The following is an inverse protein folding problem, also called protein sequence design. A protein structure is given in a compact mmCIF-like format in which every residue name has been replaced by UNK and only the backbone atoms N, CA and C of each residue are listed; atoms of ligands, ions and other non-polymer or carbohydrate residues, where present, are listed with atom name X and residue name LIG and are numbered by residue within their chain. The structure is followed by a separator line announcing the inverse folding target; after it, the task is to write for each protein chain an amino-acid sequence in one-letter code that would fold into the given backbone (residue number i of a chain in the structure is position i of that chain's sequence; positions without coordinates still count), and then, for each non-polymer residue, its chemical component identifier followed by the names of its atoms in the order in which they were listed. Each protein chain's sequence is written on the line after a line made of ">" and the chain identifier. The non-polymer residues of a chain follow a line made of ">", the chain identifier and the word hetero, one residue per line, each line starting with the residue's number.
data_IF_786303838980
#
_entry.id   IF_786303838980
#
_cell.length_a   1.000
_cell.length_b   1.000
_cell.length_c   1.000
_cell.angle_alpha   90.00
_cell.angle_beta   90.00
_cell.angle_gamma   90.00
#
_symmetry.space_group_name_H-M   'P 1'
#
loop_
_entity.id
_entity.type
_entity.pdbx_description
1 polymer ?
#
# COMPACT_ATOMS: atom_id res chain seq x y z
N UNK A 1 18.85 -8.11 5.95
CA UNK A 1 17.95 -7.05 6.40
C UNK A 1 17.63 -7.26 7.53
N UNK A 2 18.16 -6.64 8.61
CA UNK A 2 17.37 -7.66 9.85
C UNK A 2 16.96 -5.79 10.74
N UNK A 3 15.63 -5.86 10.82
CA UNK A 3 14.67 -4.89 11.43
C UNK A 3 14.08 -5.15 12.67
N UNK A 4 14.21 -4.51 13.68
CA UNK A 4 13.25 -4.88 14.70
C UNK A 4 12.01 -4.19 14.49
N UNK A 5 10.73 -5.13 14.48
CA UNK A 5 9.74 -4.19 13.73
C UNK A 5 9.24 -3.35 14.91
N UNK A 6 9.01 -3.95 16.35
CA UNK A 6 9.20 -3.52 17.74
C UNK A 6 9.62 -1.86 17.77
N UNK A 7 10.66 -1.97 17.21
CA UNK A 7 11.72 -0.97 17.52
C UNK A 7 11.46 0.41 16.29
N UNK A 8 10.77 -0.27 15.22
CA UNK A 8 10.48 0.64 14.41
C UNK A 8 8.93 1.20 14.46
N UNK A 9 7.93 0.67 14.36
CA UNK A 9 6.87 0.87 15.21
C UNK A 9 5.56 0.65 16.51
N UNK A 10 6.49 0.30 17.39
CA UNK A 10 6.14 -0.45 18.32
C UNK A 10 5.57 -1.40 18.55
N UNK A 11 5.12 -1.87 19.95
CA UNK A 11 3.97 -2.79 19.55
C UNK A 11 2.97 -2.96 19.72
N UNK A 12 2.12 -4.25 19.27
CA UNK A 12 1.09 -4.41 18.49
C UNK A 12 0.57 -4.59 17.27
N UNK A 13 1.65 -4.60 16.65
CA UNK A 13 2.17 -4.68 14.77
C UNK A 13 2.13 -6.17 14.31
N UNK A 14 2.43 -7.14 15.04
CA UNK A 14 2.59 -8.11 14.89
C UNK A 14 1.68 -8.99 14.01
N UNK A 15 0.35 -9.05 14.23
CA UNK A 15 -0.72 -9.47 13.67
C UNK A 15 -0.90 -8.88 12.11
N UNK A 16 -0.87 -7.54 12.53
CA UNK A 16 -0.93 -6.31 11.21
C UNK A 16 -0.07 -7.21 10.34
N UNK A 17 1.45 -7.23 10.23
CA UNK A 17 2.52 -7.82 9.79
C UNK A 17 2.45 -9.14 9.16
N UNK A 18 2.23 -9.69 10.03
CA UNK A 18 1.99 -11.41 9.20
C UNK A 18 0.56 -12.51 9.12
N UNK A 19 -0.37 -11.30 9.24
CA UNK A 19 -1.85 -11.95 8.07
C UNK A 19 -1.49 -11.68 6.64
N UNK A 20 -1.93 -12.78 6.35
CA UNK A 20 -2.03 -12.86 4.74
C UNK A 20 -3.45 -13.06 4.41
N UNK A 21 -4.54 -12.56 5.23
CA UNK A 21 -5.85 -12.02 4.82
C UNK A 21 -5.73 -11.39 3.57
N UNK A 22 -7.17 -11.17 2.94
CA UNK A 22 -7.22 -10.41 1.13
C UNK A 22 -7.58 -9.24 1.89
N UNK A 23 -7.99 -8.83 2.76
CA UNK A 23 -8.33 -7.54 3.58
C UNK A 23 -7.63 -7.10 4.84
N UNK A 24 -7.17 -6.39 4.85
CA UNK A 24 -6.57 -5.76 5.91
C UNK A 24 -6.51 -4.50 6.63
N UNK A 25 -7.76 -4.24 7.80
CA UNK A 25 -8.26 -3.23 8.33
C UNK A 25 -7.15 -2.67 8.96
N UNK A 26 -6.29 -1.57 9.51
CA UNK A 26 -6.08 -0.96 10.43
C UNK A 26 -6.53 0.40 10.69
N UNK A 27 -7.55 0.95 11.36
CA UNK A 27 -8.12 1.73 11.88
C UNK A 27 -7.34 2.54 13.69
N UNK A 28 -6.99 3.47 13.62
CA UNK A 28 -6.20 4.36 14.76
C UNK A 28 -6.05 5.81 14.49
N UNK A 29 -5.89 6.16 15.35
CA UNK A 29 -5.75 7.85 16.06
C UNK A 29 -4.49 8.48 15.45
N UNK A 30 -4.49 9.13 15.16
CA UNK A 30 -3.65 10.31 14.63
C UNK A 30 -2.11 10.01 15.74
N UNK A 31 -0.94 9.78 14.96
CA UNK A 31 0.51 9.17 15.67
C UNK A 31 0.30 7.83 15.98
N UNK A 32 -0.96 7.03 15.59
CA UNK A 32 -0.73 5.08 16.04
C UNK A 32 0.40 4.68 14.90
N UNK A 33 0.99 4.88 14.18
CA UNK A 33 2.11 4.82 13.15
C UNK A 33 1.97 3.70 12.19
N UNK A 34 0.01 3.81 11.99
CA UNK A 34 -0.27 2.84 11.47
C UNK A 34 0.24 2.61 9.50
N UNK A 35 0.52 3.78 8.91
CA UNK A 35 0.53 4.27 7.32
C UNK A 35 2.31 3.79 7.51
N UNK A 36 3.02 4.06 8.46
CA UNK A 36 4.49 4.15 8.52
C UNK A 36 4.84 2.59 8.53
N UNK A 37 3.37 1.64 9.58
CA UNK A 37 4.18 0.28 9.54
C UNK A 37 3.54 -0.49 8.07
N UNK A 38 2.66 -0.03 7.48
CA UNK A 38 2.41 -0.28 6.48
C UNK A 38 3.29 -0.05 5.32
N UNK A 39 4.08 1.26 5.03
CA UNK A 39 4.41 1.69 3.98
C UNK A 39 6.04 0.77 4.22
N UNK A 40 6.19 0.05 5.66
CA UNK A 40 7.57 -0.47 5.69
C UNK A 40 7.26 -1.93 5.01
N UNK A 41 5.93 -2.28 5.46
CA UNK A 41 5.43 -3.57 5.19
C UNK A 41 5.53 -3.83 4.17
N UNK A 42 5.09 -2.75 3.20
CA UNK A 42 4.88 -2.83 1.48
C UNK A 42 6.42 -2.61 1.17
N UNK A 43 7.49 -1.77 1.37
CA UNK A 43 8.67 -2.10 0.98
C UNK A 43 9.44 -3.56 1.19
N UNK A 44 9.38 -3.99 2.31
CA UNK A 44 9.26 -5.48 2.94
C UNK A 44 9.24 -6.45 1.89
N UNK A 45 8.27 -6.55 1.38
CA UNK A 45 7.51 -7.21 0.95
C UNK A 45 7.51 -7.19 -0.61
N UNK A 46 8.54 -6.39 -1.48
CA UNK A 46 8.49 -6.05 -2.34
C UNK A 46 10.18 -7.11 -2.61
N UNK A 47 10.82 -6.90 -1.18
CA UNK A 47 12.09 -8.09 -1.55
C UNK A 47 11.88 -9.58 -1.40
N UNK A 48 10.83 -9.60 -0.40
CA UNK A 48 10.04 -11.21 -0.04
C UNK A 48 9.22 -11.85 -1.34
N UNK A 49 8.99 -10.75 -2.31
CA UNK A 49 8.13 -11.33 -3.47
C UNK A 49 8.82 -10.86 -4.74
N UNK A 50 9.45 -11.06 -5.36
CA UNK A 50 10.58 -10.73 -6.38
C UNK A 50 9.33 -10.34 -7.69
N UNK A 51 8.35 -10.78 -7.69
CA UNK A 51 7.59 -11.12 -8.74
C UNK A 51 6.61 -10.06 -8.34
N UNK A 52 6.25 -9.49 -7.42
CA UNK A 52 4.47 -8.74 -6.42
C UNK A 52 5.13 -7.10 -7.12
N UNK A 53 4.05 -6.48 -7.09
CA UNK A 53 4.24 -4.78 -7.43
C UNK A 53 3.05 -4.40 -6.65
N UNK A 54 2.94 -3.50 -6.00
CA UNK A 54 2.07 -2.25 -5.29
C UNK A 54 1.47 -1.24 -5.78
N UNK A 55 0.36 -0.99 -5.46
CA UNK A 55 -0.42 0.06 -5.91
C UNK A 55 -0.99 0.69 -4.29
N UNK A 56 -0.29 2.02 -4.19
CA UNK A 56 -1.32 3.18 -3.21
C UNK A 56 -2.41 3.80 -3.69
N UNK A 57 -3.49 4.28 -3.06
CA UNK A 57 -4.84 4.75 -3.91
C UNK A 57 -5.20 5.78 -2.30
N UNK A 58 -5.53 6.85 -2.78
CA UNK A 58 -6.37 7.80 -2.36
C UNK A 58 -7.72 8.24 -2.87
N UNK A 59 -8.67 8.71 -2.22
CA UNK A 59 -9.51 9.37 -3.06
C UNK A 59 -9.10 10.35 -4.13
N UNK A 60 -8.37 11.12 -3.67
CA UNK A 60 -8.00 12.38 -4.53
C UNK A 60 -6.32 11.87 -4.77
N UNK A 61 -5.54 12.07 -6.54
CA UNK A 61 -4.66 11.79 -6.58
C UNK A 61 -3.62 13.02 -6.13
N UNK A 62 -3.62 14.34 -6.27
CA UNK A 62 -3.13 15.23 -5.51
C UNK A 62 -2.87 15.16 -4.54
N UNK A 63 -2.70 14.34 -3.51
CA UNK A 63 -2.51 14.22 -1.97
C UNK A 63 -1.71 13.08 -1.65
N UNK A 64 -1.98 12.61 -2.75
CA UNK A 64 -0.60 11.15 -2.81
C UNK A 64 1.07 11.20 -2.62
N UNK A 65 1.16 12.62 -2.86
CA UNK A 65 2.71 12.93 -3.44
C UNK A 65 3.10 13.08 -1.62
N UNK A 66 2.46 13.99 -1.06
CA UNK A 66 2.64 14.42 0.57
C UNK A 66 2.24 13.33 1.55
N UNK A 67 1.64 12.38 1.12
CA UNK A 67 1.65 11.45 2.28
C UNK A 67 1.56 10.24 1.78
N UNK A 68 1.20 9.01 1.12
CA UNK A 68 2.01 8.18 0.67
C UNK A 68 3.15 7.76 0.09
N UNK A 69 3.22 8.43 -0.88
CA UNK A 69 4.39 8.55 -1.54
C UNK A 69 6.13 8.81 -0.57
N UNK A 70 5.55 9.79 0.00
CA UNK A 70 6.81 10.21 1.38
C UNK A 70 6.89 9.30 2.42
N UNK A 71 5.65 8.78 2.74
CA UNK A 71 5.71 7.48 3.57
C UNK A 71 6.51 6.12 3.19
N UNK A 72 6.67 6.01 2.18
CA UNK A 72 7.24 5.00 0.98
C UNK A 72 8.98 5.13 1.19
N UNK A 73 8.73 6.65 1.07
CA UNK A 73 10.56 7.03 1.12
C UNK A 73 11.04 7.37 2.02
N UNK A 74 10.25 7.37 2.96
CA UNK A 74 10.92 7.46 4.05
C UNK A 74 11.02 5.88 5.01
N UNK A 75 10.14 4.81 4.36
CA UNK A 75 10.11 3.57 4.83
C UNK A 75 11.52 3.15 4.04
N UNK A 76 11.87 3.28 2.62
CA UNK A 76 13.02 2.67 2.08
C UNK A 76 14.19 3.11 2.83
N UNK A 77 14.44 4.57 3.20
CA UNK A 77 15.28 5.28 4.03
C UNK A 77 15.77 4.23 5.28
N UNK A 78 14.69 3.81 5.89
CA UNK A 78 14.63 3.72 7.08
C UNK A 78 14.78 2.63 7.31
N UNK A 79 14.84 1.48 6.33
CA UNK A 79 15.20 0.40 6.00
C UNK A 79 16.67 0.10 5.71
N UNK A 80 17.44 1.38 5.36
CA UNK A 80 18.73 1.32 4.64
C UNK A 80 18.43 0.99 3.13
N UNK A 81 17.61 0.86 2.50
CA UNK A 81 17.58 0.17 1.21
C UNK A 81 17.25 1.06 -0.12
N UNK A 82 17.77 2.28 0.17
CA UNK A 82 18.15 3.63 -1.03
C UNK A 82 18.31 3.17 -2.27
N UNK A 83 19.87 2.62 -1.88
CA UNK A 83 20.26 2.48 -3.40
C UNK A 83 19.73 1.32 -4.50
N UNK A 84 18.53 0.46 -3.72
CA UNK A 84 17.41 0.13 -4.38
C UNK A 84 16.21 0.34 -5.43
N UNK A 85 16.57 1.81 -5.14
CA UNK A 85 15.13 2.19 -5.63
C UNK A 85 15.13 3.22 -6.36
N UNK A 86 14.36 3.51 -7.20
CA UNK A 86 14.35 4.91 -8.15
C UNK A 86 12.99 5.56 -7.15
N UNK A 87 12.74 6.27 -7.15
CA UNK A 87 11.42 7.29 -6.71
C UNK A 87 11.38 8.46 -7.73
N UNK A 88 10.20 8.63 -8.33
CA UNK A 88 10.07 9.33 -9.60
C UNK A 88 8.69 10.09 -9.32
N UNK A 89 8.67 11.55 -9.69
CA UNK A 89 7.62 11.86 -9.20
C UNK A 89 6.62 12.55 -10.68
N UNK A 90 6.98 11.65 -11.87
CA UNK A 90 6.22 12.50 -12.99
C UNK A 90 7.03 11.71 -14.02
N UNK A 91 6.22 9.98 -14.61
CA UNK A 91 4.88 9.17 -13.52
C UNK A 91 5.26 9.06 -12.09
N UNK A 92 4.09 9.72 -11.37
CA UNK A 92 4.57 8.96 -9.56
C UNK A 92 4.64 7.67 -9.65
N UNK A 93 6.05 7.05 -9.41
CA UNK A 93 6.33 5.44 -9.07
C UNK A 93 7.48 5.39 -8.16
N UNK A 94 7.68 4.32 -7.63
CA UNK A 94 9.14 3.81 -6.88
C UNK A 94 9.22 2.26 -7.78
N UNK A 95 10.65 2.51 -8.41
CA UNK A 95 10.65 1.39 -9.07
C UNK A 95 11.64 0.73 -8.17
N UNK A 96 11.85 -0.86 -8.40
CA UNK A 96 13.10 -1.35 -7.63
C UNK A 96 13.76 -1.98 -8.55
N UNK A 97 15.24 -1.50 -8.58
CA UNK A 97 16.31 -1.36 -9.68
C UNK A 97 16.54 -2.85 -10.48
N UNK A 98 16.86 -3.96 -9.57
CA UNK A 98 16.86 -5.09 -9.50
C UNK A 98 16.30 -5.87 -10.18
N UNK A 99 15.12 -5.72 -10.22
CA UNK A 99 13.50 -6.66 -10.32
C UNK A 99 12.49 -6.02 -11.56
N UNK A 100 12.92 -4.56 -11.41
CA UNK A 100 11.79 -3.88 -12.55
C UNK A 100 10.18 -3.70 -11.79
N UNK A 101 10.04 -4.52 -10.02
CA UNK A 101 8.86 -3.97 -9.40
C UNK A 101 8.56 -2.26 -9.29
N UNK A 102 7.14 -2.43 -9.43
CA UNK A 102 7.05 -0.95 -8.99
C UNK A 102 5.74 -1.44 -7.93
N UNK A 103 5.87 0.18 -7.15
CA UNK A 103 4.64 0.91 -6.64
C UNK A 103 4.22 2.03 -7.46
N UNK A 104 2.75 1.82 -7.99
CA UNK A 104 2.13 2.61 -8.65
C UNK A 104 0.94 3.55 -7.23
N UNK A 105 0.74 4.69 -8.02
CA UNK A 105 -0.24 5.49 -7.39
C UNK A 105 -1.22 5.97 -7.79
N UNK A 106 -2.72 6.27 -7.59
CA UNK A 106 -4.04 6.48 -8.06
C UNK A 106 -4.34 6.92 -7.21
N UNK A 107 -5.39 8.02 -7.89
CA UNK A 107 -6.65 8.74 -7.18
C UNK A 107 -7.27 8.15 -7.58
N UNK A 108 -8.81 7.83 -7.16
CA UNK A 108 -10.29 7.42 -7.30
C UNK A 108 -11.36 8.36 -7.27
N UNK A 109 -10.42 9.51 -7.56
CA UNK A 109 -11.03 10.94 -8.89
C UNK A 109 -10.71 10.32 -10.03
N UNK A 110 -10.02 9.96 -10.54
CA UNK A 110 -9.92 9.12 -11.99
C UNK A 110 -10.39 7.72 -12.24
N UNK A 111 -11.77 7.83 -12.08
CA UNK A 111 -12.36 6.18 -12.48
C UNK A 111 -11.86 5.14 -13.76
N UNK A 112 -11.15 6.21 -14.88
CA UNK A 112 -11.19 5.33 -16.19
C UNK A 112 -9.22 4.71 -15.50
N UNK A 113 -8.48 5.21 -14.75
CA UNK A 113 -7.21 4.94 -14.33
C UNK A 113 -7.04 3.78 -13.27
N UNK A 114 -8.56 3.50 -12.57
CA UNK A 114 -8.52 2.17 -11.58
C UNK A 114 -8.76 1.19 -12.96
N UNK A 115 -9.78 1.56 -13.86
CA UNK A 115 -10.02 -0.31 -14.41
C UNK A 115 -8.66 -0.56 -15.40
N UNK A 116 -7.69 0.34 -15.84
CA UNK A 116 -6.68 0.08 -16.81
C UNK A 116 -5.40 0.06 -16.01
N UNK A 117 -5.64 -0.83 -14.48
CA UNK A 117 -4.18 -0.54 -13.90
C UNK A 117 -3.48 -1.94 -14.51
N UNK A 118 -2.08 -1.34 -14.95
CA UNK A 118 -1.60 -2.61 -15.41
C UNK A 118 0.22 -2.74 -15.21
N UNK A 119 0.52 -3.50 -14.94
CA UNK A 119 1.72 -3.64 -14.45
C UNK A 119 2.95 -4.31 -15.91
N UNK A 120 4.29 -3.99 -16.32
CA UNK A 120 4.87 -4.29 -17.06
C UNK A 120 5.39 -5.81 -17.35
N UNK A 121 5.73 -6.12 -15.47
CA UNK A 121 6.27 -7.86 -15.13
C UNK A 121 5.54 -7.95 -13.95
N UNK A 122 5.70 -8.87 -13.55
CA UNK A 122 4.73 -9.52 -12.45
C UNK A 122 3.21 -9.31 -11.92
N UNK A 123 2.73 -9.57 -11.15
CA UNK A 123 1.41 -9.39 -10.48
C UNK A 123 1.25 -8.37 -9.98
N UNK A 124 0.69 -7.60 -9.85
CA UNK A 124 -0.31 -6.97 -8.84
C UNK A 124 -0.68 -7.57 -7.41
N UNK A 125 -0.18 -7.07 -5.97
CA UNK A 125 -0.34 -8.08 -5.06
C UNK A 125 -0.83 -7.22 -3.64
N UNK A 126 -0.03 -6.17 -3.58
CA UNK A 126 -0.58 -5.19 -2.37
C UNK A 126 -0.69 -4.06 -2.74
N UNK A 127 -1.89 -3.70 -2.39
CA UNK A 127 -2.82 -2.31 -2.60
C UNK A 127 -2.69 -1.65 -1.18
N UNK A 128 -2.55 -0.71 -0.95
CA UNK A 128 -2.45 0.38 0.40
C UNK A 128 -3.86 1.36 -0.51
N UNK A 129 -4.72 1.12 0.93
CA UNK A 129 -6.03 2.40 0.51
C UNK A 129 -5.52 3.20 1.62
N UNK A 130 -5.24 4.21 1.29
CA UNK A 130 -4.80 4.88 2.40
C UNK A 130 -5.48 6.35 2.68
N UNK A 131 -6.47 6.51 4.03
CA UNK A 131 -7.71 7.30 4.39
C UNK A 131 -8.83 6.64 3.39
N UNK A 132 -9.09 5.73 3.97
CA UNK A 132 -10.50 5.08 3.10
C UNK A 132 -11.60 4.85 3.54
N UNK A 133 -11.58 5.82 4.52
CA UNK A 133 -13.14 6.49 5.46
C UNK A 133 -13.96 7.73 4.02
N UNK A 134 -12.48 8.51 2.95
CA UNK A 134 -13.19 9.01 1.80
C UNK A 134 -13.40 8.39 0.88
N UNK A 135 -13.65 7.23 0.91
CA UNK A 135 -14.00 6.30 -0.45
C UNK A 135 -15.71 6.43 0.01
N UNK A 136 -16.63 6.92 -0.33
CA UNK A 136 -17.94 7.27 0.25
C UNK A 136 -18.74 6.47 -0.87
N UNK A 137 -18.55 6.09 -1.82
CA UNK A 137 -19.19 5.21 -2.53
C UNK A 137 -18.70 3.65 -2.56
N UNK A 138 -19.40 2.43 -2.56
CA UNK A 138 -18.82 0.90 -2.55
C UNK A 138 -18.55 0.34 -3.51
N UNK A 139 -19.30 1.07 -4.89
CA UNK A 139 -18.82 0.73 -6.25
C UNK A 139 -17.59 1.18 -6.57
N UNK A 140 -16.74 1.97 -5.82
CA UNK A 140 -15.44 2.38 -6.07
C UNK A 140 -14.53 1.04 -5.34
N UNK A 141 -14.96 0.99 -4.02
CA UNK A 141 -13.86 -0.22 -3.79
C UNK A 141 -14.21 -1.37 -4.67
N UNK A 142 -15.69 -1.80 -4.93
CA UNK A 142 -15.71 -3.04 -5.97
C UNK A 142 -14.85 -2.76 -7.10
N UNK A 143 -14.94 -1.78 -7.90
CA UNK A 143 -14.42 -1.18 -9.39
C UNK A 143 -12.76 -1.76 -8.84
N UNK A 144 -11.93 -1.28 -7.98
CA UNK A 144 -10.67 -1.02 -6.90
C UNK A 144 -10.28 -2.81 -7.22
N UNK A 145 -11.49 -3.63 -6.19
CA UNK A 145 -11.16 -5.17 -5.82
C UNK A 145 -11.36 -5.78 -6.83
N UNK A 146 -12.08 -5.70 -7.94
CA UNK A 146 -12.03 -6.57 -9.00
C UNK A 146 -11.12 -6.36 -9.85
N UNK A 147 -10.43 -4.83 -9.94
CA UNK A 147 -9.04 -4.61 -10.77
C UNK A 147 -7.83 -5.32 -10.17
N UNK A 148 -7.82 -6.19 -9.31
CA UNK A 148 -6.44 -6.61 -8.75
C UNK A 148 -7.11 -8.06 -8.29
N UNK A 149 -7.83 -8.43 -9.20
CA UNK A 149 -8.14 -9.70 -9.41
C UNK A 149 -7.18 -10.81 -10.16
N UNK A 150 -7.27 -12.05 -10.33
CA UNK A 150 -6.05 -12.59 -11.12
C UNK A 150 -5.64 -13.50 -10.21
N UNK A 151 -4.70 -14.87 -10.98
CA UNK A 151 -4.07 -15.85 -10.80
C UNK A 151 -2.80 -14.83 -10.01
N UNK A 152 -1.44 -16.16 -9.13
CA UNK A 152 -0.63 -15.39 -8.51
C UNK A 152 0.27 -16.90 -8.65
N UNK A 153 1.79 -16.10 -8.48
CA UNK A 153 2.50 -17.60 -8.52
C UNK A 153 2.05 -18.54 -7.13
N UNK A 154 2.71 -19.41 -6.70
CA UNK A 154 2.52 -20.19 -6.34
C UNK A 154 3.66 -19.07 -4.67
N UNK A 155 2.85 -19.59 -3.46
CA UNK A 155 3.49 -19.11 -2.33
C UNK A 155 3.01 -17.19 -2.29
N UNK A 156 2.21 -16.70 -3.22
CA UNK A 156 1.91 -15.30 -3.29
C UNK A 156 0.72 -15.35 -3.13
N UNK A 157 0.19 -14.30 -2.69
CA UNK A 157 -1.08 -13.76 -2.31
C UNK A 157 -0.91 -12.60 -2.44
N UNK A 158 -2.40 -12.13 -2.98
CA UNK A 158 -3.26 -10.84 -3.13
C UNK A 158 -3.67 -10.15 -1.80
N UNK A 159 -3.37 -8.88 -1.06
CA UNK A 159 -4.01 -8.31 -0.04
C UNK A 159 -4.12 -6.68 -0.31
N UNK A 160 -5.12 -6.24 0.52
CA UNK A 160 -5.60 -5.11 0.34
C UNK A 160 -5.80 -4.69 1.59
N UNK A 161 -4.37 -3.33 1.99
CA UNK A 161 -4.64 -2.55 3.83
C UNK A 161 -5.44 -1.80 3.08
N UNK A 162 -5.89 -1.59 4.14
CA UNK A 162 -6.64 -0.16 4.44
C UNK A 162 -6.17 0.98 5.47
N UNK A 163 -6.64 1.69 5.62
CA UNK A 163 -5.48 2.30 7.02
C UNK A 163 -6.41 4.02 6.57
N UNK A 164 -6.73 4.01 8.21
CA UNK A 164 -7.68 5.63 8.85
C UNK A 164 -7.37 6.09 9.48
N UNK A 165 -8.19 6.98 10.21
CA UNK A 165 -8.28 7.84 11.45
C UNK A 165 -10.03 7.64 11.80
N UNK A 166 -10.67 7.18 12.75
CA UNK A 166 -11.95 7.20 12.76
C UNK A 166 -12.16 7.97 13.54
N UNK A 167 -12.79 9.12 12.70
CA UNK A 167 -13.48 10.84 13.15
C UNK A 167 -14.27 10.50 13.75
N UNK A 168 -15.28 9.64 13.88
CA UNK A 168 -16.60 9.36 15.19
C UNK A 168 -16.86 7.85 15.10
N UNK A 169 -17.68 7.63 16.69
CA UNK A 169 -17.75 6.06 16.83
C UNK A 169 -18.88 5.76 15.93
N UNK A 170 -19.65 6.46 15.16
CA UNK A 170 -20.58 6.15 14.41
C UNK A 170 -20.33 5.67 13.19
N UNK A 171 -18.65 5.71 12.39
CA UNK A 171 -18.35 5.35 11.21
C UNK A 171 -18.37 3.70 11.34
N UNK A 172 -18.78 2.89 12.52
CA UNK A 172 -17.84 1.58 12.41
C UNK A 172 -19.52 0.57 11.85
N UNK A 173 -20.10 1.27 11.22
CA UNK A 173 -21.08 0.88 10.57
C UNK A 173 -21.18 0.32 8.96
N UNK A 174 -19.99 -0.15 9.06
CA UNK A 174 -19.45 -0.70 7.06
C UNK A 174 -19.15 -1.73 7.31
#
# INVERSE_FOLDING_TARGET
>A
MKISLQKAVGRGYVDFWNTKARYRVCKGSRGSKKSKTTALNMIYRLFQYPESNGLCVRRFSNTLRDSVFSDLKWAIHKLGVDAYFDCTVSPMQITRRSTGQKILFRGLDDGLKITSISVDKGVLCWVWIEEAYEISNEDDFNKLDMSIRGEVPPGYFKQLTLTFNPWSLYLIHI
#
